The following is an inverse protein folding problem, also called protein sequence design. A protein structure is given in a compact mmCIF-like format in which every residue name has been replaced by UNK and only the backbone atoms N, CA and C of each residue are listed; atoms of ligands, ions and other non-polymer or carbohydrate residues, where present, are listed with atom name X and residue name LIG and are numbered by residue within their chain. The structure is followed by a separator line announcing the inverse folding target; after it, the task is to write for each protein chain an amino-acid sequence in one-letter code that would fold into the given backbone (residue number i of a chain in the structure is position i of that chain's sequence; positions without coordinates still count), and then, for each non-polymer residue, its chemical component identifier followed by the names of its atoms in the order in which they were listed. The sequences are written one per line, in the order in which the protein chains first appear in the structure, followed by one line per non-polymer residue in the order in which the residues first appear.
data_IF_969301934123
#
_entry.id   IF_969301934123
#
_cell.length_a   1.000
_cell.length_b   1.000
_cell.length_c   1.000
_cell.angle_alpha   90.00
_cell.angle_beta   90.00
_cell.angle_gamma   90.00
#
_symmetry.space_group_name_H-M   'P 1'
#
loop_
_entity.id
_entity.type
_entity.pdbx_description
1 polymer ?
#
# COMPACT_ATOMS: atom_id res chain seq x y z
N UNK A 1 -2.94 1.66 -20.23
CA UNK A 1 -3.29 1.49 -18.95
C UNK A 1 -4.40 0.35 -18.58
N UNK A 2 -3.81 -1.02 -18.57
CA UNK A 2 -4.98 -1.77 -18.16
C UNK A 2 -5.71 -1.99 -16.84
N UNK A 3 -7.00 -1.67 -16.90
CA UNK A 3 -8.08 -1.10 -15.40
C UNK A 3 -7.98 -2.39 -14.39
N UNK A 4 -7.93 -2.31 -13.33
CA UNK A 4 -7.41 -2.76 -12.00
C UNK A 4 -9.22 -3.06 -11.46
N UNK A 5 -9.38 -4.13 -11.09
CA UNK A 5 -10.60 -3.92 -10.30
C UNK A 5 -10.98 -3.67 -9.36
N UNK A 6 -12.17 -3.12 -8.87
CA UNK A 6 -12.73 -2.65 -7.73
C UNK A 6 -12.17 -3.21 -6.26
N UNK A 7 -11.35 -2.71 -5.23
CA UNK A 7 -11.45 -2.97 -3.93
C UNK A 7 -12.53 -2.85 -3.37
N UNK A 8 -12.86 -4.12 -2.50
CA UNK A 8 -13.96 -4.46 -1.80
C UNK A 8 -13.90 -3.23 -0.52
N UNK A 9 -15.17 -2.62 0.27
CA UNK A 9 -15.17 -1.55 1.10
C UNK A 9 -14.73 -1.94 2.23
N UNK A 10 -14.84 -3.56 2.92
CA UNK A 10 -13.88 -3.76 3.96
C UNK A 10 -11.87 -3.62 3.83
N UNK A 11 -11.73 -4.17 2.99
CA UNK A 11 -10.77 -4.20 2.40
C UNK A 11 -9.82 -2.46 2.32
N UNK A 12 -10.90 -1.54 1.37
CA UNK A 12 -10.13 -0.02 1.33
C UNK A 12 -10.25 -0.06 2.51
N UNK A 13 -11.20 -0.28 3.64
CA UNK A 13 -11.38 0.90 5.10
C UNK A 13 -10.05 0.12 5.78
N UNK A 14 -9.80 -0.84 5.62
CA UNK A 14 -8.56 -1.45 6.42
C UNK A 14 -6.80 -0.80 5.69
N UNK A 15 -6.76 -0.66 4.77
CA UNK A 15 -6.35 0.28 3.63
C UNK A 15 -6.01 1.70 4.13
N UNK A 16 -7.30 2.31 4.47
CA UNK A 16 -7.39 3.71 4.78
C UNK A 16 -7.08 3.85 5.96
N UNK A 17 -7.07 2.93 6.98
CA UNK A 17 -6.64 2.37 8.75
C UNK A 17 -5.64 2.58 8.74
N UNK A 18 -4.58 1.96 7.78
CA UNK A 18 -3.48 1.47 7.85
C UNK A 18 -2.43 2.76 7.21
N UNK A 19 -2.70 3.76 6.43
CA UNK A 19 -2.42 4.78 6.01
C UNK A 19 -2.73 6.02 6.48
N UNK A 20 -3.67 6.17 7.21
CA UNK A 20 -4.44 7.53 8.05
C UNK A 20 -4.11 6.96 9.39
N UNK A 21 -3.64 5.68 9.83
CA UNK A 21 -3.32 5.81 11.61
C UNK A 21 -2.83 7.33 12.17
N UNK A 22 -3.65 7.46 13.34
CA UNK A 22 -3.62 8.71 14.26
C UNK A 22 -1.89 9.03 14.43
N UNK A 23 -0.99 7.85 14.91
CA UNK A 23 0.18 8.07 15.01
C UNK A 23 1.40 7.72 14.23
N UNK A 24 1.23 7.08 13.17
CA UNK A 24 2.14 6.82 12.45
C UNK A 24 1.48 6.86 10.97
N UNK A 25 0.58 7.37 10.86
CA UNK A 25 0.17 7.43 9.45
C UNK A 25 0.50 9.08 8.78
N UNK A 26 -0.28 8.77 7.69
CA UNK A 26 0.20 10.35 6.62
C UNK A 26 -0.44 10.92 7.65
N UNK A 27 0.42 12.49 7.51
CA UNK A 27 -0.82 13.76 8.43
C UNK A 27 -1.49 14.48 7.33
N UNK A 28 -2.03 15.25 7.50
CA UNK A 28 -3.29 16.00 7.19
C UNK A 28 -2.86 16.37 5.77
N UNK A 29 -1.83 17.58 5.84
CA UNK A 29 -0.64 18.04 4.44
C UNK A 29 -0.78 16.46 3.93
N UNK A 30 0.14 15.93 4.10
CA UNK A 30 0.42 14.69 3.52
C UNK A 30 -1.02 13.97 2.74
N UNK A 31 -1.72 13.58 3.19
CA UNK A 31 -2.85 13.72 2.35
C UNK A 31 -3.18 14.50 1.87
N UNK A 32 -3.63 16.01 2.05
CA UNK A 32 -3.67 16.59 0.45
C UNK A 32 -2.65 16.25 -0.24
N UNK A 33 -1.42 16.33 -0.11
CA UNK A 33 -0.39 16.33 -1.36
C UNK A 33 -0.57 15.42 -2.39
N UNK A 34 -0.65 13.97 -1.59
CA UNK A 34 -0.59 12.67 -2.27
C UNK A 34 -1.99 12.28 -3.11
N UNK A 35 -3.27 12.95 -2.01
CA UNK A 35 -4.17 12.97 -3.55
C UNK A 35 -4.07 13.74 -4.52
N UNK A 36 -3.76 14.31 -4.26
CA UNK A 36 -3.53 15.56 -5.17
C UNK A 36 -2.68 15.22 -6.65
N UNK A 37 -1.65 14.29 -6.07
CA UNK A 37 -0.58 14.10 -7.19
C UNK A 37 -1.57 12.70 -7.93
N UNK A 38 -2.33 12.20 -6.99
CA UNK A 38 -3.05 11.06 -8.19
C UNK A 38 -4.38 11.61 -8.58
N UNK A 39 -4.40 13.13 -8.56
CA UNK A 39 -6.03 13.46 -9.24
C UNK A 39 -7.40 12.70 -8.53
N UNK A 40 -7.13 12.40 -7.25
CA UNK A 40 -8.41 12.06 -6.31
C UNK A 40 -8.78 13.36 -5.35
N UNK A 41 -9.87 13.66 -5.54
CA UNK A 41 -10.77 14.59 -4.79
C UNK A 41 -10.87 14.39 -3.68
N UNK A 42 -10.26 15.24 -2.51
CA UNK A 42 -10.43 15.02 -1.47
C UNK A 42 -11.88 15.87 -0.88
N UNK A 43 -12.74 15.15 -0.40
CA UNK A 43 -13.95 14.69 -0.30
C UNK A 43 -14.45 15.66 0.76
N UNK A 44 -14.16 15.07 2.02
CA UNK A 44 -14.15 15.34 3.17
C UNK A 44 -13.13 15.48 4.11
N UNK A 45 -12.38 16.96 3.85
CA UNK A 45 -11.17 17.43 4.59
C UNK A 45 -10.72 17.84 5.88
N UNK A 46 -12.27 17.42 6.12
CA UNK A 46 -12.07 18.06 7.94
C UNK A 46 -12.41 17.03 9.18
N UNK A 47 -12.66 15.79 8.27
CA UNK A 47 -13.08 14.45 9.28
C UNK A 47 -11.66 14.03 9.61
N UNK A 48 -12.07 12.90 10.73
CA UNK A 48 -10.58 12.03 11.16
C UNK A 48 -10.06 11.41 9.77
N UNK A 49 -8.71 11.70 9.96
CA UNK A 49 -7.65 11.02 8.73
C UNK A 49 -7.73 9.58 8.02
N UNK A 50 -8.64 8.94 8.34
CA UNK A 50 -8.57 7.24 7.83
C UNK A 50 -10.30 7.71 7.10
N UNK A 51 -10.93 8.00 7.94
CA UNK A 51 -11.88 8.15 7.57
C UNK A 51 -12.22 9.36 6.21
N UNK A 52 -11.04 10.08 6.19
CA UNK A 52 -10.71 11.16 5.00
C UNK A 52 -10.29 10.59 4.16
N UNK A 53 -9.54 9.54 4.18
CA UNK A 53 -8.89 8.86 3.04
C UNK A 53 -9.97 7.87 2.68
N UNK A 54 -10.60 7.01 3.15
CA UNK A 54 -11.50 5.93 2.91
C UNK A 54 -12.42 6.70 1.91
N UNK A 55 -13.06 8.28 2.58
CA UNK A 55 -14.02 8.70 1.11
C UNK A 55 -13.31 9.36 0.28
N UNK A 56 -12.40 9.76 0.21
CA UNK A 56 -11.91 10.18 -0.91
C UNK A 56 -11.39 8.66 -2.18
N UNK A 57 -10.97 7.83 -1.53
CA UNK A 57 -10.56 6.82 -1.86
C UNK A 57 -11.97 5.93 -2.58
N UNK A 58 -12.89 5.58 -1.92
CA UNK A 58 -14.18 5.26 -1.89
C UNK A 58 -14.87 5.65 -3.73
N UNK A 59 -14.79 7.59 -3.29
CA UNK A 59 -15.87 8.07 -4.55
C UNK A 59 -14.64 8.10 -5.42
N UNK A 60 -13.27 8.24 -5.20
CA UNK A 60 -12.68 7.93 -7.00
C UNK A 60 -13.42 6.90 -7.51
N UNK A 61 -12.75 5.50 -7.08
CA UNK A 61 -13.56 4.05 -7.32
C UNK A 61 -14.48 4.04 -7.71
N UNK A 62 -15.04 4.49 -7.35
CA UNK A 62 -16.80 4.95 -7.77
C UNK A 62 -17.34 5.30 -8.99
N UNK A 63 -16.66 6.10 -9.29
CA UNK A 63 -16.42 7.04 -10.22
C UNK A 63 -15.63 6.48 -11.43
N UNK A 64 -14.35 6.00 -11.46
CA UNK A 64 -13.88 5.67 -12.31
C UNK A 64 -13.99 4.46 -12.69
N UNK A 65 -14.73 3.36 -11.61
CA UNK A 65 -14.74 1.67 -11.90
C UNK A 65 -13.48 1.28 -11.93
N UNK A 66 -13.01 1.20 -11.45
CA UNK A 66 -11.68 0.83 -10.89
C UNK A 66 -10.58 1.28 -9.77
N UNK A 67 -9.67 0.62 -9.52
CA UNK A 67 -8.79 0.48 -8.27
C UNK A 67 -7.42 1.18 -8.68
N UNK A 68 -7.51 1.87 -10.02
CA UNK A 68 -6.08 2.09 -10.79
C UNK A 68 -5.69 3.54 -10.28
N UNK A 69 -6.13 4.50 -9.60
CA UNK A 69 -6.10 5.54 -8.55
C UNK A 69 -5.62 5.28 -7.05
N UNK A 70 -5.91 4.24 -7.05
CA UNK A 70 -5.65 3.72 -5.39
C UNK A 70 -4.74 3.35 -5.16
N UNK A 71 -4.43 2.01 -6.19
CA UNK A 71 -3.22 1.82 -6.05
C UNK A 71 -1.82 2.75 -6.38
N UNK A 72 -2.17 3.43 -7.28
CA UNK A 72 -1.28 4.66 -7.43
C UNK A 72 -0.99 5.12 -6.21
N UNK A 73 -1.89 5.71 -5.23
CA UNK A 73 -1.80 6.41 -4.06
C UNK A 73 -1.16 5.59 -3.53
N UNK A 74 -1.43 3.88 -3.35
CA UNK A 74 -0.51 2.96 -2.13
C UNK A 74 1.07 3.24 -2.79
N UNK A 75 1.41 3.11 -4.11
CA UNK A 75 2.51 3.26 -4.51
C UNK A 75 3.42 5.03 -4.08
N UNK A 76 2.77 5.49 -4.24
CA UNK A 76 3.33 6.95 -4.20
C UNK A 76 3.16 6.97 -2.48
N UNK A 77 2.66 6.20 -1.10
CA UNK A 77 3.00 6.76 -0.13
C UNK A 77 3.56 5.65 0.46
N UNK A 78 3.55 4.31 -0.51
CA UNK A 78 5.01 3.53 0.04
C UNK A 78 6.13 3.50 -0.87
N UNK A 79 6.70 4.45 -1.55
CA UNK A 79 7.40 4.40 -2.20
C UNK A 79 8.95 4.38 -0.91
N UNK A 80 9.45 3.43 -2.11
CA UNK A 80 11.19 3.39 -0.39
C UNK A 80 11.98 4.45 -0.56
N UNK A 81 11.70 5.87 -1.13
CA UNK A 81 12.49 6.85 -1.15
C UNK A 81 12.10 8.35 -0.59
N UNK A 82 10.85 7.88 0.13
CA UNK A 82 10.10 8.52 1.32
C UNK A 82 10.35 8.39 3.03
N UNK A 83 11.12 7.21 2.78
CA UNK A 83 11.52 6.84 4.50
C UNK A 83 13.10 6.64 4.59
N UNK A 84 13.09 6.83 5.44
CA UNK A 84 14.68 6.68 6.24
C UNK A 84 14.84 5.32 7.02
N UNK A 85 13.86 4.94 7.88
CA UNK A 85 13.75 3.73 8.51
C UNK A 85 13.16 2.54 7.87
N UNK A 86 14.37 1.86 7.06
CA UNK A 86 13.84 0.34 6.70
C UNK A 86 12.67 -0.48 7.64
N UNK A 87 13.23 -0.65 8.87
CA UNK A 87 12.37 -1.70 9.34
C UNK A 87 10.68 -0.73 9.19
N UNK A 88 10.68 0.80 9.60
CA UNK A 88 9.17 1.10 9.24
C UNK A 88 8.04 1.00 7.92
N UNK A 89 9.21 1.17 6.79
CA UNK A 89 8.75 0.97 5.61
C UNK A 89 8.27 -0.46 5.44
N UNK A 90 9.30 -1.55 5.83
CA UNK A 90 9.10 -2.94 5.76
C UNK A 90 7.29 -2.89 6.74
N UNK A 91 7.32 -2.36 8.12
CA UNK A 91 5.98 -2.43 8.79
C UNK A 91 4.98 -2.29 7.96
N UNK A 92 5.02 -1.27 7.63
CA UNK A 92 3.58 -0.98 6.80
C UNK A 92 3.52 -1.17 5.10
N UNK A 93 4.54 -1.80 4.67
CA UNK A 93 4.29 -2.61 3.38
C UNK A 93 3.48 -3.90 3.92
N UNK A 94 4.21 -4.73 4.61
CA UNK A 94 3.31 -6.03 4.93
C UNK A 94 2.02 -5.94 5.58
N UNK A 95 2.18 -5.15 6.55
CA UNK A 95 0.51 -4.48 6.74
C UNK A 95 -0.36 -4.65 5.69
N UNK A 96 0.02 -3.52 3.96
CA UNK A 96 -0.86 -3.23 3.28
C UNK A 96 -0.55 -4.41 2.49
N UNK A 97 0.45 -4.77 2.54
CA UNK A 97 0.16 -6.92 1.51
C UNK A 97 -0.74 -7.36 2.03
N UNK A 98 -0.80 -7.73 3.31
CA UNK A 98 -2.04 -8.52 4.11
C UNK A 98 -3.40 -8.44 3.15
N UNK A 99 -3.40 -6.62 3.17
CA UNK A 99 -4.40 -6.62 2.49
C UNK A 99 -4.83 -6.83 1.12
N UNK A 100 -3.86 -6.44 0.39
CA UNK A 100 -3.42 -6.41 -1.16
C UNK A 100 -3.86 -8.43 -1.74
N UNK A 101 -3.20 -9.05 -0.70
CA UNK A 101 -3.04 -10.47 -0.73
C UNK A 101 -4.81 -11.27 -1.38
N UNK A 102 -5.95 -10.09 -0.65
CA UNK A 102 -7.21 -10.73 -0.95
C UNK A 102 -7.45 -10.12 -2.60
N UNK A 103 -6.83 -9.34 -2.88
CA UNK A 103 -7.19 -9.09 -4.34
C UNK A 103 -6.05 -8.93 -5.24
N UNK A 104 -5.02 -10.06 -5.12
CA UNK A 104 -4.05 -10.71 -5.77
C UNK A 104 -2.68 -9.58 -6.48
N UNK A 105 -2.62 -8.92 -5.48
CA UNK A 105 -1.52 -7.61 -5.58
C UNK A 105 -0.76 -8.18 -4.45
N UNK A 106 0.91 -7.44 -4.93
CA UNK A 106 1.77 -7.42 -4.17
C UNK A 106 2.72 -6.29 -4.16
N UNK A 107 2.99 -5.48 -2.98
CA UNK A 107 3.78 -4.54 -3.52
C UNK A 107 5.05 -5.00 -2.78
N UNK A 108 6.38 -4.72 -3.88
CA UNK A 108 7.20 -4.95 -4.02
C UNK A 108 8.39 -4.04 -2.78
N UNK A 109 9.41 -4.59 -2.72
CA UNK A 109 10.50 -4.02 -1.48
C UNK A 109 10.85 -2.47 -2.42
N UNK A 110 10.89 -2.41 -4.26
CA UNK A 110 11.29 -1.50 -4.93
C UNK A 110 9.80 -0.29 -5.30
N UNK A 111 8.93 -0.83 -4.56
CA UNK A 111 7.77 -0.31 -4.70
C UNK A 111 6.81 -0.36 -6.40
N UNK A 112 7.41 -1.56 -6.76
CA UNK A 112 6.35 -1.76 -7.57
C UNK A 112 5.46 -2.68 -7.35
N UNK A 113 3.80 -2.83 -8.10
CA UNK A 113 3.22 -4.00 -7.50
C UNK A 113 3.05 -5.28 -8.89
N UNK A 114 2.95 -6.29 -8.33
CA UNK A 114 3.14 -7.89 -8.83
C UNK A 114 1.83 -8.38 -8.78
N UNK A 115 1.10 -8.61 -9.79
CA UNK A 115 -0.03 -9.81 -9.36
C UNK A 115 0.38 -11.18 -8.88
N UNK A 116 -0.44 -11.40 -7.96
CA UNK A 116 -0.33 -12.91 -7.65
C UNK A 116 -1.50 -13.40 -7.42
N UNK A 117 -1.86 -14.75 -7.15
CA UNK A 117 -2.92 -15.76 -6.56
C UNK A 117 -3.14 -15.11 -5.65
N UNK A 118 -4.67 -14.70 -5.19
CA UNK A 118 -5.28 -14.19 -3.90
C UNK A 118 -5.39 -15.22 -2.96
N UNK A 119 -5.20 -14.72 -2.18
CA UNK A 119 -5.38 -15.13 -0.77
C UNK A 119 -6.66 -15.75 -0.42
N UNK A 120 -7.07 -16.92 0.58
CA UNK A 120 -8.41 -17.60 0.59
C UNK A 120 -8.68 -16.88 2.09
N UNK A 121 -7.33 -17.15 3.10
CA UNK A 121 -8.16 -17.17 4.42
C UNK A 121 -7.12 -15.37 4.96
N UNK A 122 -6.93 -15.30 6.63
CA UNK A 122 -5.75 -14.86 7.09
C UNK A 122 -5.06 -15.18 7.08
N UNK A 123 -5.18 -16.67 7.53
CA UNK A 123 -3.23 -17.25 7.91
C UNK A 123 -2.35 -16.85 6.63
N UNK A 124 -3.10 -17.59 5.39
CA UNK A 124 -2.66 -17.80 3.82
C UNK A 124 -2.16 -16.11 3.12
N UNK A 125 -2.98 -14.85 4.13
CA UNK A 125 -2.76 -13.46 3.55
C UNK A 125 -1.21 -12.93 4.49
N UNK A 126 -1.34 -13.49 5.90
CA UNK A 126 -0.19 -13.36 6.57
C UNK A 126 0.87 -13.86 6.50
N UNK A 127 0.32 -15.74 5.99
CA UNK A 127 1.72 -16.14 5.83
C UNK A 127 2.37 -15.81 4.55
N UNK A 128 2.05 -15.60 3.91
CA UNK A 128 1.93 -14.61 2.37
C UNK A 128 3.31 -13.36 2.20
N UNK A 129 2.60 -12.56 3.39
CA UNK A 129 3.57 -11.11 3.43
C UNK A 129 4.69 -11.29 4.85
N UNK A 130 4.66 -12.54 5.37
CA UNK A 130 5.95 -12.51 6.46
C UNK A 130 6.46 -13.46 5.28
N UNK A 131 6.56 -14.47 4.18
CA UNK A 131 7.53 -14.92 3.07
C UNK A 131 8.14 -13.75 2.51
N UNK A 132 7.36 -13.02 1.85
CA UNK A 132 7.62 -12.09 1.26
C UNK A 132 8.95 -11.25 1.77
N UNK A 133 9.11 -10.88 3.06
CA UNK A 133 9.48 -9.84 4.38
C UNK A 133 10.86 -10.92 3.87
N UNK A 134 11.02 -12.26 4.07
CA UNK A 134 12.12 -12.67 4.76
C UNK A 134 12.93 -13.54 3.19
N UNK A 135 12.16 -13.26 2.21
CA UNK A 135 13.07 -13.21 0.78
C UNK A 135 13.33 -11.88 0.63
N UNK A 136 13.08 -10.82 0.51
CA UNK A 136 13.58 -9.65 0.73
C UNK A 136 15.25 -9.56 1.48
N UNK A 137 15.01 -9.78 3.00
CA UNK A 137 16.41 -10.06 3.56
C UNK A 137 17.47 -11.00 3.09
N UNK A 138 16.78 -11.91 2.46
CA UNK A 138 17.71 -12.60 1.85
C UNK A 138 18.34 -12.38 0.82
N UNK A 139 17.38 -11.51 -0.29
CA UNK A 139 17.93 -11.33 -1.65
C UNK A 139 19.39 -10.03 -0.92
N UNK A 140 18.58 -9.43 -0.48
CA UNK A 140 19.72 -7.99 0.15
C UNK A 140 20.91 -8.50 0.60
N UNK A 141 21.03 -9.07 1.54
CA UNK A 141 21.95 -10.02 2.21
C UNK A 141 23.01 -10.49 1.24
N UNK A 142 22.62 -11.66 0.27
CA UNK A 142 23.24 -12.00 -0.69
C UNK A 142 23.89 -10.86 -1.89
N UNK A 143 22.96 -9.55 -3.00
CA UNK A 143 23.82 -8.81 -3.70
C UNK A 143 24.65 -8.32 -2.41
N UNK A 144 24.45 -8.11 -1.24
CA UNK A 144 25.55 -7.17 -0.26
C UNK A 144 27.05 -8.10 -0.40
N UNK A 145 27.08 -9.68 -0.28
CA UNK A 145 28.22 -10.46 -0.19
C UNK A 145 28.40 -10.32 -1.60
N UNK A 146 27.58 -10.36 -2.71
CA UNK A 146 28.31 -10.04 -3.87
C UNK A 146 29.03 -9.05 -4.12
N UNK A 147 28.57 -8.26 -3.99
CA UNK A 147 29.12 -6.62 -3.91
C UNK A 147 30.62 -6.74 -3.31
N UNK A 148 30.57 -7.09 -2.71
CA UNK A 148 31.98 -7.18 -1.76
C UNK A 148 32.99 -8.30 -2.31
N UNK A 149 32.20 -9.21 -3.16
CA UNK A 149 33.33 -9.87 -3.65
C UNK A 149 34.02 -9.70 -5.45
N UNK A 150 33.77 -8.62 -5.86
CA UNK A 150 33.84 -7.91 -6.79
C UNK A 150 34.92 -6.70 -6.70
#
# INVERSE_FOLDING_TARGET
MELRYCLNQGILERISKILGDTSNGLTGSEISYFLQQCNIKDVTPEITKWKRLYSALASVQNFDKCSNKILRFIQIVLNPARFTDNQIFETKRKAINECLSYVGYELQSNGRFRVVTTAKTISEAQQRANDLLVNLQMRNAHQEIFKLSL
#
